data_IF_280721198101
#
_entry.id   IF_280721198101
#
_cell.length_a   1.000
_cell.length_b   1.000
_cell.length_c   1.000
_cell.angle_alpha   90.00
_cell.angle_beta   90.00
_cell.angle_gamma   90.00
#
_symmetry.space_group_name_H-M   'P 1'
#
loop_
_entity.id
_entity.type
_entity.pdbx_description
1 polymer ?
#
# COMPACT_ATOMS: atom_id res chain seq x y z
N UNK A 1 10.55 -9.60 2.04
CA UNK A 1 12.54 -9.71 1.72
C UNK A 1 12.50 -10.94 3.09
N UNK A 2 12.28 -12.52 2.63
CA UNK A 2 12.98 -13.41 3.31
C UNK A 2 14.01 -13.50 3.93
N UNK A 3 14.34 -13.13 5.09
CA UNK A 3 15.81 -13.89 5.18
C UNK A 3 16.32 -15.32 5.64
N UNK A 4 16.75 -15.53 4.93
CA UNK A 4 17.35 -17.22 5.12
C UNK A 4 19.12 -17.07 6.13
N UNK A 5 18.28 -17.26 7.55
CA UNK A 5 19.88 -17.29 8.26
C UNK A 5 19.95 -18.68 8.47
N UNK A 6 20.84 -20.01 7.94
CA UNK A 6 21.42 -20.84 8.53
C UNK A 6 22.32 -20.63 10.11
N UNK A 7 21.88 -21.31 10.73
CA UNK A 7 22.48 -21.78 12.25
C UNK A 7 22.91 -22.81 12.49
N UNK A 8 24.28 -22.74 12.43
CA UNK A 8 25.12 -24.35 12.43
C UNK A 8 25.33 -24.35 14.24
N UNK A 9 24.06 -25.08 14.54
CA UNK A 9 24.90 -25.50 16.12
C UNK A 9 25.06 -27.07 15.77
N UNK A 10 26.24 -27.17 16.71
CA UNK A 10 26.67 -28.90 16.70
C UNK A 10 26.00 -30.12 15.97
N UNK A 11 26.57 -30.91 14.97
CA UNK A 11 25.56 -32.00 14.69
C UNK A 11 24.31 -32.23 14.78
N UNK A 12 23.89 -31.29 13.03
CA UNK A 12 22.63 -31.61 12.29
C UNK A 12 22.51 -30.10 11.57
N UNK A 13 22.04 -29.98 10.46
CA UNK A 13 21.86 -29.02 9.69
C UNK A 13 20.17 -28.77 9.53
N UNK A 14 19.87 -27.78 10.22
CA UNK A 14 18.71 -28.04 10.48
C UNK A 14 17.97 -26.44 10.01
N UNK A 15 17.67 -26.66 8.54
CA UNK A 15 16.76 -25.27 8.00
C UNK A 15 15.74 -25.05 8.74
N UNK A 16 15.76 -23.84 9.48
CA UNK A 16 14.25 -23.44 10.02
C UNK A 16 14.16 -21.97 8.87
N UNK A 17 13.33 -22.34 8.84
CA UNK A 17 12.46 -21.46 7.97
C UNK A 17 11.98 -20.56 8.95
N UNK A 18 12.51 -19.66 9.84
CA UNK A 18 12.46 -18.86 10.48
C UNK A 18 11.40 -17.28 9.75
N UNK A 19 9.91 -17.62 9.31
CA UNK A 19 9.24 -16.32 9.38
C UNK A 19 8.91 -16.14 10.65
N UNK A 20 9.71 -14.50 10.79
CA UNK A 20 9.55 -13.54 11.65
C UNK A 20 8.21 -12.88 11.45
N UNK A 21 7.09 -13.74 11.19
CA UNK A 21 5.82 -13.04 11.99
C UNK A 21 5.51 -13.54 13.05
N UNK A 22 6.33 -13.05 14.07
CA UNK A 22 5.85 -12.57 15.50
C UNK A 22 4.77 -11.72 15.53
N UNK A 23 3.54 -12.15 15.92
CA UNK A 23 2.37 -11.43 16.38
C UNK A 23 2.53 -10.22 17.18
N UNK A 24 2.58 -9.14 16.43
CA UNK A 24 1.69 -7.92 16.80
C UNK A 24 2.09 -6.49 15.86
N UNK A 25 3.22 -6.87 15.80
CA UNK A 25 3.41 -5.31 14.66
C UNK A 25 4.19 -5.47 13.15
N UNK A 26 3.71 -6.62 12.81
CA UNK A 26 3.94 -7.03 11.16
C UNK A 26 3.30 -5.65 9.75
N UNK A 27 2.31 -5.21 10.50
CA UNK A 27 1.70 -4.46 8.96
C UNK A 27 1.73 -3.08 9.38
N UNK A 28 2.41 -2.41 8.73
CA UNK A 28 2.34 -0.90 8.73
C UNK A 28 0.85 0.01 9.08
N UNK A 29 0.89 0.45 10.61
CA UNK A 29 -0.38 1.05 11.00
C UNK A 29 -1.93 1.25 10.21
N UNK A 30 -1.57 1.76 8.67
CA UNK A 30 -2.70 1.74 8.10
C UNK A 30 -3.29 0.59 7.53
N UNK A 31 -2.93 -0.92 7.56
CA UNK A 31 -3.36 -1.87 7.08
C UNK A 31 -3.82 -2.75 8.75
N UNK A 32 -3.61 -2.14 9.62
CA UNK A 32 -4.41 -2.47 11.20
C UNK A 32 -5.86 -2.21 10.66
N UNK A 33 -6.80 -3.29 11.04
CA UNK A 33 -8.21 -2.93 11.16
C UNK A 33 -8.20 -2.50 12.07
N UNK A 34 -9.41 -1.14 12.02
CA UNK A 34 -9.58 -0.42 13.55
C UNK A 34 -10.18 -1.53 14.84
N UNK A 35 -9.89 -1.39 15.87
CA UNK A 35 -10.65 -2.13 17.19
C UNK A 35 -11.39 -2.50 17.12
N UNK A 36 -12.58 -1.38 16.66
CA UNK A 36 -14.03 -1.68 17.02
C UNK A 36 -14.55 -2.57 16.15
N UNK A 37 -14.19 -2.68 14.51
CA UNK A 37 -13.96 -3.84 13.60
C UNK A 37 -13.71 -5.54 14.13
N UNK A 38 -12.63 -5.57 14.69
CA UNK A 38 -11.90 -6.54 15.36
C UNK A 38 -12.95 -6.77 17.10
N UNK A 39 -13.99 -8.31 16.97
CA UNK A 39 -14.49 -8.52 18.10
C UNK A 39 -13.38 -9.83 18.38
N UNK A 40 -13.10 -9.05 20.11
CA UNK A 40 -12.23 -9.87 21.35
C UNK A 40 -12.49 -11.35 20.82
N UNK A 41 -13.70 -11.42 21.26
CA UNK A 41 -14.35 -12.82 21.35
C UNK A 41 -13.73 -13.85 20.28
N UNK A 42 -13.32 -13.53 19.00
CA UNK A 42 -12.41 -13.91 17.70
C UNK A 42 -11.28 -14.84 18.30
N UNK A 43 -10.52 -14.11 19.10
CA UNK A 43 -9.30 -14.82 19.62
C UNK A 43 -8.95 -15.84 20.21
N UNK A 44 -10.17 -15.61 21.60
CA UNK A 44 -10.46 -17.15 22.05
C UNK A 44 -11.15 -18.22 21.78
N UNK A 45 -11.31 -18.12 20.23
CA UNK A 45 -11.77 -20.10 19.74
C UNK A 45 -10.51 -20.34 19.65
N UNK A 46 -10.56 -21.76 20.04
CA UNK A 46 -8.84 -22.62 19.74
C UNK A 46 -9.99 -23.35 18.34
N UNK A 47 -8.71 -23.86 17.27
CA UNK A 47 -8.79 -23.91 16.43
C UNK A 47 -9.76 -25.61 16.01
N UNK A 48 -10.77 -25.83 15.26
CA UNK A 48 -11.82 -26.80 14.86
C UNK A 48 -10.69 -28.02 14.89
N UNK A 49 -10.61 -29.64 15.18
CA UNK A 49 -10.04 -30.40 14.91
C UNK A 49 -10.10 -30.48 13.72
N UNK A 50 -8.87 -31.07 13.08
CA UNK A 50 -8.49 -31.31 11.85
C UNK A 50 -8.92 -32.44 11.20
N UNK A 51 -9.14 -33.63 12.09
CA UNK A 51 -9.69 -34.65 11.64
C UNK A 51 -11.41 -35.24 11.63
N UNK A 52 -12.25 -33.86 11.90
CA UNK A 52 -13.80 -34.37 12.02
C UNK A 52 -14.37 -34.60 10.90
N UNK A 53 -15.34 -36.01 10.30
CA UNK A 53 -15.85 -36.26 9.68
C UNK A 53 -17.28 -35.20 9.25
N UNK A 54 -17.42 -34.46 9.95
CA UNK A 54 -18.84 -33.26 9.77
C UNK A 54 -18.59 -32.02 9.12
N UNK A 55 -19.88 -31.82 8.32
CA UNK A 55 -19.91 -30.42 7.88
C UNK A 55 -19.44 -29.19 8.48
N UNK A 56 -18.47 -28.59 8.08
CA UNK A 56 -18.14 -27.20 9.50
C UNK A 56 -19.01 -26.28 8.55
N UNK A 57 -19.83 -26.11 9.64
CA UNK A 57 -21.31 -25.00 9.90
C UNK A 57 -20.69 -23.87 10.85
N UNK A 58 -20.54 -22.50 10.22
CA UNK A 58 -19.71 -21.38 11.20
C UNK A 58 -20.81 -20.32 10.81
N UNK A 59 -21.50 -20.22 12.19
CA UNK A 59 -22.49 -18.97 12.24
C UNK A 59 -21.61 -17.53 12.34
N UNK A 60 -22.05 -16.23 11.83
CA UNK A 60 -22.14 -14.96 12.37
C UNK A 60 -21.95 -14.88 13.83
N UNK A 61 -20.95 -14.06 14.53
CA UNK A 61 -20.54 -14.03 15.71
C UNK A 61 -20.96 -12.68 15.42
N UNK A 62 -20.44 -11.96 14.74
CA UNK A 62 -21.43 -10.51 15.12
C UNK A 62 -23.37 -9.85 15.11
N UNK A 63 -23.39 -9.12 15.69
CA UNK A 63 -25.02 -9.29 15.84
C UNK A 63 -25.43 -8.61 14.48
N UNK A 64 -25.70 -9.34 14.16
CA UNK A 64 -27.06 -9.13 12.21
C UNK A 64 -28.08 -8.33 12.90
N UNK A 65 -28.31 -7.05 12.37
CA UNK A 65 -29.31 -6.15 12.10
C UNK A 65 -30.56 -7.34 11.90
N UNK A 66 -32.08 -6.97 12.52
CA UNK A 66 -33.16 -7.85 12.17
C UNK A 66 -33.61 -7.29 11.05
N UNK A 67 -33.42 -6.49 9.94
CA UNK A 67 -33.90 -6.20 8.88
C UNK A 67 -33.42 -7.38 7.57
N UNK A 68 -31.66 -7.66 8.09
CA UNK A 68 -31.13 -8.28 6.87
C UNK A 68 -31.15 -9.59 7.34
N UNK A 69 -30.73 -11.09 6.59
CA UNK A 69 -30.67 -12.29 6.56
C UNK A 69 -28.76 -11.62 6.59
N UNK A 70 -27.92 -12.58 7.55
CA UNK A 70 -26.80 -13.38 6.99
C UNK A 70 -26.95 -14.02 5.55
N UNK A 71 -25.54 -14.09 4.76
CA UNK A 71 -24.90 -14.71 3.79
C UNK A 71 -24.88 -16.12 3.72
N UNK A 72 -24.82 -16.72 3.37
CA UNK A 72 -23.83 -18.18 3.07
C UNK A 72 -22.91 -18.02 2.03
N UNK A 73 -21.79 -18.94 2.17
CA UNK A 73 -21.04 -19.35 1.10
C UNK A 73 -20.39 -20.55 2.00
N UNK A 74 -19.91 -21.25 1.04
CA UNK A 74 -18.97 -22.25 0.70
C UNK A 74 -17.61 -22.36 1.38
N UNK A 75 -17.14 -23.68 2.11
CA UNK A 75 -16.01 -23.62 2.55
C UNK A 75 -15.06 -24.33 2.13
N UNK A 76 -13.98 -24.46 1.23
CA UNK A 76 -12.91 -25.28 0.88
C UNK A 76 -11.83 -25.33 1.56
N UNK A 77 -11.14 -26.49 1.12
CA UNK A 77 -10.10 -27.00 1.74
C UNK A 77 -8.73 -26.72 0.66
N UNK A 78 -7.52 -26.45 0.54
CA UNK A 78 -6.24 -26.25 -0.09
C UNK A 78 -5.68 -27.40 -0.20
N UNK A 79 -5.92 -28.83 0.84
CA UNK A 79 -5.41 -29.93 0.67
C UNK A 79 -5.27 -30.76 -0.34
N UNK A 80 -6.25 -30.34 -0.81
CA UNK A 80 -6.44 -31.13 -2.53
C UNK A 80 -7.38 -30.26 -3.76
N UNK A 81 -6.30 -30.29 -4.94
CA UNK A 81 -6.92 -29.77 -6.05
C UNK A 81 -8.31 -29.47 -6.49
N UNK A 82 -8.93 -30.99 -6.24
CA UNK A 82 -10.27 -31.50 -6.65
C UNK A 82 -11.02 -32.09 -5.49
N UNK A 83 -10.76 -31.04 -4.40
CA UNK A 83 -11.76 -31.06 -3.05
C UNK A 83 -13.20 -30.54 -3.26
N UNK A 84 -13.80 -31.42 -2.33
CA UNK A 84 -15.14 -31.40 -2.29
C UNK A 84 -15.50 -29.83 -1.17
N UNK A 85 -16.28 -29.38 -0.90
CA UNK A 85 -16.94 -28.15 0.07
C UNK A 85 -17.04 -28.77 1.51
N UNK A 86 -15.88 -28.55 2.40
CA UNK A 86 -16.19 -28.99 3.94
C UNK A 86 -17.55 -28.76 4.77
N UNK A 87 -17.89 -27.44 4.27
CA UNK A 87 -19.25 -27.50 4.83
C UNK A 87 -19.80 -25.41 3.90
N UNK A 88 -20.56 -25.21 5.44
CA UNK A 88 -21.31 -23.40 4.57
C UNK A 88 -20.93 -22.65 5.97
N UNK A 89 -20.27 -21.40 5.64
CA UNK A 89 -19.86 -20.43 6.69
C UNK A 89 -21.80 -19.62 6.27
N UNK A 90 -21.43 -18.74 7.84
CA UNK A 90 -22.48 -17.71 7.35
C UNK A 90 -21.83 -15.99 7.29
N UNK A 91 -21.92 -15.14 6.87
CA UNK A 91 -21.65 -13.66 6.51
C UNK A 91 -21.87 -12.82 6.87
N UNK A 92 -21.60 -11.72 7.22
CA UNK A 92 -22.11 -10.83 8.03
C UNK A 92 -23.00 -9.68 6.52
N UNK A 93 -24.03 -9.47 6.47
CA UNK A 93 -24.98 -8.71 5.50
C UNK A 93 -23.96 -7.32 5.29
N UNK A 94 -23.96 -6.73 6.28
CA UNK A 94 -23.08 -5.36 5.99
C UNK A 94 -21.84 -5.09 5.48
N UNK A 95 -21.48 -6.33 5.65
CA UNK A 95 -19.78 -6.16 5.07
C UNK A 95 -19.84 -7.09 3.83
N UNK A 96 -20.76 -7.88 3.60
CA UNK A 96 -20.48 -9.02 2.55
C UNK A 96 -22.18 -8.41 1.18
N UNK A 97 -22.78 -7.88 1.60
CA UNK A 97 -24.10 -7.52 0.91
C UNK A 97 -24.00 -6.29 0.37
N UNK A 98 -23.15 -5.20 0.68
CA UNK A 98 -23.29 -4.33 0.16
C UNK A 98 -23.32 -3.48 -1.26
N UNK A 99 -24.31 -2.92 -1.72
CA UNK A 99 -24.39 -2.41 -3.21
C UNK A 99 -23.25 -2.04 -3.58
N UNK A 100 -22.66 -2.73 -4.37
CA UNK A 100 -21.05 -2.04 -4.72
C UNK A 100 -21.18 -0.75 -5.40
N UNK A 101 -20.05 0.02 -4.93
CA UNK A 101 -20.07 1.74 -4.99
C UNK A 101 -18.83 1.62 -5.52
N UNK A 102 -18.59 1.66 -7.29
CA UNK A 102 -17.44 1.51 -8.62
C UNK A 102 -16.90 3.18 -7.65
N UNK A 103 -17.80 4.09 -7.79
CA UNK A 103 -16.64 5.30 -7.21
C UNK A 103 -15.59 5.01 -6.35
N UNK A 104 -16.11 4.63 -4.79
CA UNK A 104 -15.11 4.52 -3.72
C UNK A 104 -14.38 3.54 -3.93
N UNK A 105 -14.43 2.30 -4.81
CA UNK A 105 -13.45 1.38 -5.41
C UNK A 105 -12.16 2.41 -6.26
N UNK A 106 -12.81 3.16 -6.73
CA UNK A 106 -12.12 3.85 -8.14
C UNK A 106 -10.90 4.65 -6.93
N UNK A 107 -11.98 5.73 -6.25
CA UNK A 107 -10.73 6.41 -5.08
C UNK A 107 -10.05 5.39 -4.37
N UNK A 108 -10.64 5.07 -3.74
CA UNK A 108 -9.42 4.04 -2.81
C UNK A 108 -8.37 3.72 -3.26
N UNK A 109 -8.40 3.04 -4.56
CA UNK A 109 -7.44 2.84 -5.78
C UNK A 109 -6.54 3.27 -5.99
N UNK A 110 -6.64 4.34 -6.48
CA UNK A 110 -6.16 5.88 -7.06
C UNK A 110 -5.48 6.12 -5.70
N UNK A 111 -6.31 6.55 -4.40
CA UNK A 111 -5.72 6.58 -3.10
C UNK A 111 -4.20 5.65 -2.85
N UNK A 112 -4.73 4.67 -2.94
CA UNK A 112 -3.38 3.37 -2.32
C UNK A 112 -2.30 3.52 -3.85
N UNK A 113 -2.77 3.45 -5.05
CA UNK A 113 -1.57 3.52 -5.87
C UNK A 113 -0.76 5.37 -5.63
N UNK A 114 -1.11 6.33 -5.41
CA UNK A 114 -0.75 7.36 -5.57
C UNK A 114 0.16 7.70 -3.76
N UNK A 115 -0.42 7.23 -3.26
CA UNK A 115 0.56 6.90 -1.89
C UNK A 115 1.48 6.10 -2.16
N UNK A 116 1.80 4.77 -2.08
CA UNK A 116 3.02 4.19 -2.71
C UNK A 116 4.16 5.29 -3.31
N UNK A 117 3.07 5.71 -4.28
CA UNK A 117 4.16 6.48 -5.22
C UNK A 117 5.12 8.28 -4.61
N UNK A 118 6.65 7.68 -4.00
CA UNK A 118 7.33 8.72 -4.27
C UNK A 118 7.83 9.03 -5.57
N UNK A 119 7.66 10.65 -5.78
CA UNK A 119 8.46 11.53 -7.00
C UNK A 119 9.73 11.77 -6.40
N UNK A 120 10.85 10.81 -7.32
CA UNK A 120 12.39 11.73 -7.13
C UNK A 120 12.54 12.78 -8.44
N UNK A 121 11.47 12.82 -9.15
CA UNK A 121 12.44 13.60 -10.10
C UNK A 121 12.48 15.52 -9.42
N UNK A 122 13.49 15.87 -9.62
CA UNK A 122 14.30 16.95 -9.51
C UNK A 122 15.09 17.23 -10.85
N UNK A 123 14.74 18.83 -11.28
CA UNK A 123 15.39 19.35 -12.24
C UNK A 123 15.89 20.60 -11.45
N UNK A 124 17.38 21.22 -12.51
CA UNK A 124 18.05 22.00 -11.61
C UNK A 124 17.01 23.48 -11.96
N UNK A 125 16.89 24.37 -10.76
CA UNK A 125 16.73 25.24 -11.41
C UNK A 125 17.87 26.27 -11.93
N UNK A 126 17.87 27.53 -12.31
CA UNK A 126 18.50 28.62 -12.73
C UNK A 126 19.49 28.96 -11.64
N UNK A 127 19.51 28.88 -10.12
CA UNK A 127 19.90 28.95 -9.55
C UNK A 127 21.35 28.11 -9.26
N UNK A 128 21.08 26.49 -9.16
CA UNK A 128 21.61 25.64 -8.88
C UNK A 128 22.34 24.90 -9.95
N UNK A 129 21.82 25.85 -10.97
CA UNK A 129 23.09 25.27 -12.08
C UNK A 129 24.34 26.01 -11.99
N UNK A 130 25.68 24.90 -12.60
CA UNK A 130 26.80 25.62 -12.51
C UNK A 130 27.15 27.04 -13.67
N UNK A 131 27.63 28.06 -12.98
CA UNK A 131 27.90 28.95 -13.78
C UNK A 131 26.73 29.92 -14.06
N UNK A 132 27.09 31.03 -14.84
CA UNK A 132 25.76 31.98 -15.28
C UNK A 132 25.29 32.78 -13.88
N UNK A 133 26.68 33.18 -13.01
CA UNK A 133 26.51 34.52 -12.41
C UNK A 133 27.20 36.02 -12.71
N UNK A 134 28.15 35.99 -14.01
CA UNK A 134 28.59 37.01 -14.97
C UNK A 134 27.64 37.12 -15.63
N UNK A 135 27.66 38.63 -16.25
CA UNK A 135 27.18 39.12 -16.97
C UNK A 135 28.00 38.86 -18.19
N UNK A 136 27.13 38.70 -19.42
CA UNK A 136 27.84 38.27 -20.85
C UNK A 136 28.19 39.87 -21.46
N UNK A 137 27.68 40.75 -21.30
CA UNK A 137 28.36 41.78 -22.52
C UNK A 137 27.47 42.73 -21.57
N UNK A 138 28.04 44.17 -21.91
CA UNK A 138 27.22 45.32 -21.17
C UNK A 138 26.16 45.95 -21.47
N UNK A 139 25.24 46.81 -20.48
CA UNK A 139 23.72 46.80 -21.04
C UNK A 139 23.78 47.84 -21.93
N UNK A 140 24.78 48.42 -22.68
CA UNK A 140 24.10 49.11 -24.10
C UNK A 140 25.53 49.05 -24.66
N UNK A 141 25.61 49.67 -25.78
CA UNK A 141 26.87 49.29 -26.75
C UNK A 141 27.17 48.47 -27.66
N UNK A 142 26.59 47.11 -27.02
CA UNK A 142 26.89 45.57 -27.89
C UNK A 142 26.24 45.71 -29.36
N UNK A 143 24.97 46.44 -29.22
CA UNK A 143 24.15 45.51 -30.61
C UNK A 143 23.27 44.37 -29.94
N UNK A 144 23.37 43.94 -29.06
CA UNK A 144 22.70 42.80 -28.59
C UNK A 144 21.18 42.60 -27.83
N UNK A 145 21.01 41.69 -27.65
CA UNK A 145 19.77 41.05 -26.87
C UNK A 145 20.19 41.73 -25.21
N UNK A 146 19.21 41.96 -24.76
CA UNK A 146 19.54 42.35 -23.51
C UNK A 146 19.61 41.27 -22.19
N UNK A 147 20.53 40.97 -21.44
CA UNK A 147 20.76 39.76 -21.03
C UNK A 147 21.14 40.24 -19.40
N UNK A 148 21.16 39.44 -18.01
CA UNK A 148 21.37 39.87 -16.67
C UNK A 148 22.28 38.98 -16.24
N UNK A 149 22.33 38.16 -17.21
CA UNK A 149 23.56 36.99 -16.10
C UNK A 149 23.42 35.94 -17.34
N UNK A 150 24.46 35.19 -17.63
CA UNK A 150 24.64 33.83 -18.78
C UNK A 150 24.14 33.54 -18.26
N UNK A 151 23.18 33.21 -17.79
CA UNK A 151 22.04 32.10 -17.12
C UNK A 151 21.54 31.15 -18.05
N UNK A 152 21.32 30.08 -17.74
CA UNK A 152 21.17 29.17 -19.69
C UNK A 152 20.20 28.80 -19.63
N UNK A 153 18.71 29.45 -19.06
CA UNK A 153 17.39 29.56 -19.63
C UNK A 153 17.40 28.90 -20.82
N UNK A 154 17.64 30.32 -21.61
CA UNK A 154 17.60 30.55 -22.93
C UNK A 154 18.54 30.02 -24.01
N UNK A 155 19.51 29.23 -23.30
CA UNK A 155 20.12 28.22 -23.94
C UNK A 155 20.40 26.74 -23.77
N UNK A 156 21.24 26.02 -24.69
CA UNK A 156 20.41 24.38 -24.90
C UNK A 156 20.65 23.84 -23.53
N UNK A 157 21.33 24.50 -22.77
CA UNK A 157 22.00 23.81 -21.16
C UNK A 157 21.11 24.48 -20.31
N UNK A 158 20.22 25.23 -20.65
CA UNK A 158 19.32 25.43 -19.65
C UNK A 158 18.48 24.83 -18.33
N UNK A 159 18.87 25.08 -16.87
CA UNK A 159 17.95 25.02 -15.61
C UNK A 159 16.31 24.97 -16.74
N UNK A 160 15.45 24.27 -15.38
CA UNK A 160 13.93 24.14 -16.08
C UNK A 160 13.48 25.28 -15.67
N UNK A 161 12.48 26.02 -16.60
CA UNK A 161 11.73 26.97 -15.84
C UNK A 161 10.69 26.40 -15.11
N UNK A 162 10.45 25.22 -15.07
CA UNK A 162 8.69 24.86 -14.86
C UNK A 162 9.90 23.48 -13.78
N UNK A 163 10.23 23.50 -12.47
CA UNK A 163 10.89 22.20 -11.86
C UNK A 163 9.54 21.63 -11.28
N UNK A 164 9.61 20.55 -11.38
CA UNK A 164 8.60 19.47 -10.88
C UNK A 164 9.56 20.00 -9.60
N UNK A 165 9.48 20.10 -8.07
CA UNK A 165 10.06 20.26 -7.02
C UNK A 165 9.54 19.03 -6.95
N UNK A 166 10.59 18.11 -6.28
CA UNK A 166 10.52 16.54 -5.68
C UNK A 166 9.39 16.87 -4.68
N UNK A 167 8.32 17.24 -4.46
CA UNK A 167 7.24 17.22 -3.52
C UNK A 167 6.99 15.80 -2.92
N UNK A 168 6.83 15.33 -2.50
CA UNK A 168 5.63 13.88 -2.60
C UNK A 168 4.50 14.17 -2.90
N UNK A 169 4.10 13.20 -3.37
CA UNK A 169 2.75 13.52 -3.78
C UNK A 169 1.38 12.89 -2.45
N UNK A 170 1.61 13.88 -1.92
CA UNK A 170 0.93 14.03 -0.69
C UNK A 170 -0.48 14.52 -1.18
N UNK A 171 -1.44 13.58 -1.59
CA UNK A 171 -2.88 14.16 -2.00
C UNK A 171 -3.21 14.46 -0.62
N UNK A 172 -3.09 15.68 -0.62
CA UNK A 172 -4.19 16.20 0.88
C UNK A 172 -5.66 16.30 -0.18
N UNK A 173 -6.18 14.71 -0.07
CA UNK A 173 -7.18 14.81 -0.53
C UNK A 173 -8.17 14.99 1.10
N UNK A 174 -8.26 16.30 0.71
CA UNK A 174 -9.91 16.59 1.69
C UNK A 174 -10.41 18.15 0.21
N UNK A 175 -11.30 18.91 0.19
CA UNK A 175 -12.38 19.77 0.45
C UNK A 175 -12.23 20.51 1.79
#
# INVERSE_FOLDING_TARGET
MFRCSVVFCGRGAAKRFASSFSSQNALPPNLLLPTNLVDPGRLKRGPPPADSPLPLLRRCDAAVPAHLTPLQTWVDTLESRDGEPLGLTQLHPDVFAVPPRLDILHQVETWQRNFKRVSHAHTKVRGEVRGGGKKPWNQKGSGRARHGASGPHYGEEGGSLTDPEGRPVISTCYP
#
